data_IF_637565421003
#
_entry.id   IF_637565421003
#
_cell.length_a   1.000
_cell.length_b   1.000
_cell.length_c   1.000
_cell.angle_alpha   90.00
_cell.angle_beta   90.00
_cell.angle_gamma   90.00
#
_symmetry.space_group_name_H-M   'P 1'
#
loop_
_entity.id
_entity.type
_entity.pdbx_description
1 polymer ?
#
# COMPACT_ATOMS: atom_id res chain seq x y z
N UNK A 1 11.03 7.02 -34.14
CA UNK A 1 11.16 6.62 -33.44
C UNK A 1 11.31 5.03 -32.63
N UNK A 2 12.27 4.60 -32.09
CA UNK A 2 12.25 3.29 -31.28
C UNK A 2 11.16 2.54 -30.66
N UNK A 3 10.69 1.39 -31.05
CA UNK A 3 9.40 0.50 -30.72
C UNK A 3 10.04 -0.34 -29.83
N UNK A 4 9.41 0.15 -28.62
CA UNK A 4 9.58 -0.65 -27.28
C UNK A 4 8.81 -1.34 -26.51
N UNK A 5 9.16 -2.23 -25.80
CA UNK A 5 8.12 -3.87 -25.33
C UNK A 5 7.65 -2.48 -23.96
N UNK A 6 6.63 -2.36 -23.88
CA UNK A 6 6.16 -2.00 -21.97
C UNK A 6 6.05 -3.01 -21.23
N UNK A 7 6.71 -3.83 -20.39
CA UNK A 7 6.38 -4.66 -20.07
C UNK A 7 5.88 -4.69 -18.09
N UNK A 8 6.66 -3.11 -17.81
CA UNK A 8 5.87 -2.85 -16.48
C UNK A 8 4.77 -2.25 -16.79
N UNK A 9 4.20 -1.44 -18.35
CA UNK A 9 3.10 -1.37 -18.31
C UNK A 9 2.34 0.09 -17.67
N UNK A 10 3.20 0.83 -17.66
CA UNK A 10 3.57 2.47 -17.26
C UNK A 10 3.25 2.52 -15.51
N UNK A 11 4.09 1.51 -15.12
CA UNK A 11 4.51 0.90 -13.88
C UNK A 11 3.22 0.36 -12.76
N UNK A 12 2.53 -0.75 -13.59
CA UNK A 12 1.29 -1.25 -13.41
C UNK A 12 -0.17 -0.22 -13.92
N UNK A 13 0.24 1.05 -14.02
CA UNK A 13 -1.43 1.62 -14.34
C UNK A 13 -1.79 1.33 -15.58
N UNK A 14 -1.43 0.75 -16.40
CA UNK A 14 -1.97 0.69 -17.95
C UNK A 14 -1.79 -0.63 -18.48
N UNK A 15 -2.93 -1.71 -17.06
CA UNK A 15 -2.37 -2.82 -17.97
C UNK A 15 -3.96 -3.48 -18.74
N UNK A 16 -4.47 -2.61 -19.30
CA UNK A 16 -5.40 -2.62 -20.24
C UNK A 16 -4.75 -1.84 -21.90
N UNK A 17 -3.65 -1.34 -21.90
CA UNK A 17 -2.55 -1.08 -22.75
C UNK A 17 -3.29 0.77 -22.84
N UNK A 18 -2.32 1.03 -24.28
CA UNK A 18 -2.28 2.08 -24.43
C UNK A 18 -3.47 2.69 -25.81
N UNK A 19 -4.19 3.48 -25.49
CA UNK A 19 -5.17 4.11 -26.68
C UNK A 19 -6.70 3.82 -26.32
N UNK A 20 -6.59 3.08 -25.41
CA UNK A 20 -8.32 2.24 -25.32
C UNK A 20 -9.40 3.50 -25.16
N UNK A 21 -9.92 3.81 -26.35
CA UNK A 21 -11.16 4.73 -26.83
C UNK A 21 -12.15 4.33 -25.88
N UNK A 22 -12.36 3.40 -24.96
CA UNK A 22 -13.38 3.44 -24.31
C UNK A 22 -13.45 4.35 -23.31
N UNK A 23 -12.05 3.35 -22.71
CA UNK A 23 -11.76 3.78 -21.42
C UNK A 23 -12.38 5.62 -21.40
N UNK A 24 -10.86 6.26 -22.53
CA UNK A 24 -11.15 8.06 -22.87
C UNK A 24 -12.70 8.56 -22.93
N UNK A 25 -13.71 7.65 -23.86
CA UNK A 25 -14.76 8.03 -23.99
C UNK A 25 -15.72 8.72 -22.37
N UNK A 26 -15.78 7.29 -21.77
CA UNK A 26 -16.49 7.69 -20.45
C UNK A 26 -15.87 8.20 -19.59
N UNK A 27 -14.45 8.29 -19.60
CA UNK A 27 -13.84 10.00 -18.71
C UNK A 27 -14.30 11.28 -19.31
N UNK A 28 -14.19 11.33 -20.73
CA UNK A 28 -14.97 12.04 -21.06
C UNK A 28 -15.90 13.05 -20.90
N UNK A 29 -16.92 12.08 -21.13
CA UNK A 29 -18.37 12.08 -20.93
C UNK A 29 -18.72 12.66 -19.43
N UNK A 30 -17.71 11.70 -18.02
CA UNK A 30 -17.77 12.10 -16.88
C UNK A 30 -17.55 13.13 -16.53
N UNK A 31 -16.28 13.98 -16.92
CA UNK A 31 -15.62 14.93 -16.68
C UNK A 31 -16.84 16.34 -17.47
N UNK A 32 -17.38 16.01 -18.16
CA UNK A 32 -18.44 16.78 -18.53
C UNK A 32 -19.81 16.96 -17.56
N UNK A 33 -20.16 16.06 -17.73
CA UNK A 33 -21.31 15.70 -16.70
C UNK A 33 -20.96 16.34 -14.95
N UNK A 34 -20.15 15.39 -14.85
CA UNK A 34 -19.35 16.06 -13.14
C UNK A 34 -17.95 15.61 -13.33
N UNK A 35 -17.25 16.83 -13.50
CA UNK A 35 -16.12 17.03 -13.46
C UNK A 35 -15.03 16.70 -12.06
N UNK A 36 -16.05 17.45 -11.02
CA UNK A 36 -15.71 17.02 -9.55
C UNK A 36 -16.84 17.38 -8.71
N UNK A 37 -16.68 16.42 -7.16
CA UNK A 37 -17.70 16.59 -5.87
C UNK A 37 -16.51 16.26 -4.83
N UNK A 38 -17.48 17.17 -3.72
CA UNK A 38 -16.58 16.80 -2.10
C UNK A 38 -17.35 15.46 -1.93
N UNK A 39 -16.01 14.44 -1.43
CA UNK A 39 -16.57 13.75 -0.69
C UNK A 39 -16.83 14.08 1.03
N UNK A 40 -16.90 15.08 1.18
CA UNK A 40 -17.36 15.45 2.76
C UNK A 40 -18.80 14.94 2.58
N UNK A 41 -20.00 15.50 1.66
CA UNK A 41 -21.58 15.40 1.72
C UNK A 41 -21.67 14.86 0.67
N UNK A 42 -21.12 14.04 0.07
CA UNK A 42 -21.35 13.96 -0.91
C UNK A 42 -21.05 12.65 -2.18
N UNK A 43 -21.65 12.14 -2.52
CA UNK A 43 -20.73 10.71 -3.45
C UNK A 43 -21.16 10.84 -5.41
N UNK A 44 -20.64 10.63 -5.94
CA UNK A 44 -21.13 9.94 -7.59
C UNK A 44 -21.11 8.56 -7.91
N UNK A 45 -21.90 8.45 -8.45
CA UNK A 45 -22.62 7.25 -9.44
C UNK A 45 -21.21 6.39 -9.90
N UNK A 46 -20.38 6.70 -10.36
CA UNK A 46 -18.82 6.06 -10.66
C UNK A 46 -18.35 5.46 -9.35
N UNK A 47 -18.33 6.62 -8.60
CA UNK A 47 -17.41 5.86 -7.59
C UNK A 47 -18.25 4.97 -6.28
N UNK A 48 -19.51 5.19 -6.57
CA UNK A 48 -20.68 4.25 -5.35
C UNK A 48 -20.45 2.89 -6.29
N UNK A 49 -20.51 2.54 -7.69
CA UNK A 49 -20.54 1.55 -8.47
C UNK A 49 -19.25 0.75 -8.31
N UNK A 50 -18.13 1.56 -8.45
CA UNK A 50 -16.67 1.20 -8.28
C UNK A 50 -16.51 0.46 -6.62
N UNK A 51 -17.30 1.13 -5.65
CA UNK A 51 -16.81 0.61 -4.24
C UNK A 51 -17.36 -0.50 -3.52
N UNK A 52 -18.80 -0.99 -4.60
CA UNK A 52 -19.77 -2.03 -4.31
C UNK A 52 -19.01 -3.25 -5.29
N UNK A 53 -18.33 -3.19 -6.32
CA UNK A 53 -17.49 -3.70 -7.06
C UNK A 53 -15.89 -4.20 -6.05
N UNK A 54 -15.66 -3.46 -5.79
CA UNK A 54 -14.40 -3.84 -4.84
C UNK A 54 -14.92 -4.53 -3.39
N UNK A 55 -15.81 -4.21 -3.22
CA UNK A 55 -16.36 -4.92 -1.84
C UNK A 55 -16.97 -6.16 -2.19
N UNK A 56 -17.03 -6.20 -3.44
CA UNK A 56 -17.44 -7.87 -3.69
C UNK A 56 -16.14 -8.79 -4.02
N UNK A 57 -15.37 -8.14 -4.09
CA UNK A 57 -14.27 -9.17 -3.69
C UNK A 57 -13.06 -9.34 -2.78
N UNK A 58 -13.47 -8.16 -1.90
CA UNK A 58 -12.97 -7.83 -0.63
C UNK A 58 -12.82 -9.43 -0.16
N UNK A 59 -11.93 -9.91 0.80
CA UNK A 59 -11.95 -10.98 1.38
C UNK A 59 -12.88 -10.39 3.03
N UNK A 60 -13.78 -11.34 3.31
CA UNK A 60 -14.92 -11.31 4.66
C UNK A 60 -16.15 -9.95 4.85
N UNK A 61 -15.41 -8.91 5.65
CA UNK A 61 -16.92 -8.04 5.78
C UNK A 61 -15.97 -6.85 5.38
N UNK A 62 -14.90 -6.97 4.16
CA UNK A 62 -14.33 -5.63 4.19
C UNK A 62 -15.45 -5.00 2.94
N UNK A 63 -16.44 -4.29 3.49
CA UNK A 63 -17.65 -3.80 2.84
C UNK A 63 -17.40 -1.90 2.80
N UNK A 64 -15.93 -1.02 3.08
CA UNK A 64 -16.22 -0.22 3.23
C UNK A 64 -15.07 0.24 1.82
N UNK A 65 -14.94 1.32 1.34
CA UNK A 65 -13.90 1.78 0.50
C UNK A 65 -13.46 3.09 0.62
N UNK A 66 -12.43 3.45 0.83
CA UNK A 66 -11.59 4.76 0.73
C UNK A 66 -11.24 5.19 -0.65
N UNK A 67 -11.34 6.16 -1.29
CA UNK A 67 -10.71 6.16 -2.56
C UNK A 67 -9.60 7.23 -1.87
N UNK A 68 -8.47 7.62 -2.58
CA UNK A 68 -7.24 8.47 -2.37
C UNK A 68 -6.37 8.51 -3.77
N UNK A 69 -5.86 9.40 -3.46
CA UNK A 69 -5.39 10.16 -4.97
C UNK A 69 -3.76 9.26 -5.76
N UNK A 70 -4.14 8.35 -5.03
CA UNK A 70 -2.57 7.03 -5.52
C UNK A 70 -2.17 6.21 -4.24
N UNK A 71 -1.51 5.29 -4.42
CA UNK A 71 -0.74 4.47 -3.64
C UNK A 71 -0.10 4.85 -2.41
N UNK A 72 0.84 5.71 -1.76
CA UNK A 72 1.32 7.08 -1.12
C UNK A 72 0.34 7.42 0.01
N UNK A 73 -0.90 7.73 -0.85
CA UNK A 73 -1.77 8.12 -0.22
C UNK A 73 -2.48 7.36 0.89
N UNK A 74 -2.78 6.28 0.12
CA UNK A 74 -3.44 5.13 0.73
C UNK A 74 -3.40 4.71 1.66
N UNK A 75 -1.50 4.36 1.33
CA UNK A 75 -0.63 3.90 2.71
C UNK A 75 -1.18 4.80 3.88
N UNK A 76 -0.91 5.99 3.89
CA UNK A 76 -0.79 6.95 4.69
C UNK A 76 -1.96 7.12 5.35
N UNK A 77 -3.14 7.47 4.51
CA UNK A 77 -4.70 7.05 5.33
C UNK A 77 -4.61 6.07 6.03
N UNK A 78 -4.27 4.70 5.54
CA UNK A 78 -4.71 3.25 6.62
C UNK A 78 -3.73 3.77 7.83
N UNK A 79 -2.77 3.92 8.32
CA UNK A 79 -2.05 4.25 9.07
C UNK A 79 -2.76 5.24 9.73
N UNK A 80 -2.97 6.11 9.17
CA UNK A 80 -3.77 7.26 10.02
C UNK A 80 -4.90 7.03 10.89
N UNK A 81 -6.18 6.07 9.82
CA UNK A 81 -7.03 5.43 10.27
C UNK A 81 -6.62 4.28 11.34
N UNK A 82 -5.72 3.81 11.47
CA UNK A 82 -5.68 2.39 12.74
C UNK A 82 -4.83 3.21 14.11
N UNK A 83 -4.25 4.27 13.67
CA UNK A 83 -4.04 5.35 14.67
C UNK A 83 -5.01 5.70 15.28
N UNK A 84 -6.03 6.57 14.66
CA UNK A 84 -7.52 7.13 15.03
C UNK A 84 -7.99 5.68 15.32
N UNK A 85 -8.34 4.65 15.41
CA UNK A 85 -9.22 3.57 15.26
C UNK A 85 -8.30 2.72 16.73
N UNK A 86 -7.23 2.80 16.76
CA UNK A 86 -6.48 2.56 18.36
C UNK A 86 -6.34 3.53 19.73
N UNK A 87 -5.91 4.93 19.27
CA UNK A 87 -6.67 6.06 20.33
C UNK A 87 -8.06 6.01 20.73
N UNK A 88 -9.01 5.65 19.65
CA UNK A 88 -10.65 6.05 20.07
C UNK A 88 -10.54 4.54 21.07
N UNK A 89 -10.06 3.72 20.88
CA UNK A 89 -10.22 2.13 22.00
C UNK A 89 -9.29 2.21 23.34
N UNK A 90 -8.93 3.61 23.52
CA UNK A 90 -7.95 3.34 24.66
C UNK A 90 -6.76 2.70 24.67
N UNK A 91 -6.51 2.76 23.31
CA UNK A 91 -5.05 1.66 22.99
C UNK A 91 -4.01 2.72 21.93
N UNK A 92 -3.70 3.73 23.26
CA UNK A 92 -2.57 4.68 22.53
C UNK A 92 -1.59 3.94 22.35
N UNK A 93 -1.00 3.64 22.86
CA UNK A 93 0.35 2.72 22.74
C UNK A 93 0.94 1.80 21.50
N UNK A 94 -0.30 1.35 21.11
CA UNK A 94 -0.61 0.53 19.80
C UNK A 94 -0.22 1.71 18.23
N UNK A 95 1.40 1.61 18.52
CA UNK A 95 1.76 2.84 17.34
C UNK A 95 2.68 1.85 16.41
N UNK A 96 3.37 0.33 16.58
CA UNK A 96 4.31 -0.03 15.94
C UNK A 96 3.83 -0.50 14.57
N UNK A 97 4.79 -0.25 13.46
CA UNK A 97 4.04 -1.06 11.97
C UNK A 97 5.38 -1.79 11.86
N UNK A 98 4.95 -2.83 11.53
CA UNK A 98 6.10 -4.34 10.90
C UNK A 98 5.87 -3.60 9.26
N UNK A 99 7.40 -3.89 8.66
CA UNK A 99 7.60 -3.67 7.54
C UNK A 99 8.65 -4.93 6.69
N UNK A 100 8.31 -4.95 5.74
CA UNK A 100 9.95 -5.72 4.68
C UNK A 100 10.83 -4.85 4.35
N UNK A 101 11.96 -5.72 4.61
CA UNK A 101 13.14 -5.15 3.52
C UNK A 101 12.91 -6.09 2.21
N UNK A 102 13.74 -4.82 1.34
CA UNK A 102 12.64 -5.03 0.19
C UNK A 102 11.31 -4.39 -0.37
N UNK A 103 10.54 -3.67 0.41
CA UNK A 103 9.08 -3.27 0.15
C UNK A 103 9.00 -2.43 -0.14
N UNK A 104 8.27 -1.85 -0.61
CA UNK A 104 8.21 -0.45 -1.37
C UNK A 104 6.62 0.30 -1.28
N UNK A 105 6.11 0.78 -0.28
CA UNK A 105 4.92 1.58 0.26
C UNK A 105 4.42 2.82 0.18
N UNK A 106 5.19 3.80 -0.99
CA UNK A 106 5.33 4.87 -1.83
C UNK A 106 6.07 5.94 -1.24
N UNK A 107 6.05 7.31 -1.28
CA UNK A 107 6.93 8.30 -1.61
C UNK A 107 6.61 9.15 -0.92
N UNK A 108 5.75 9.56 -0.13
CA UNK A 108 5.01 10.48 0.77
C UNK A 108 6.07 10.36 2.23
N UNK A 109 6.06 11.11 2.79
CA UNK A 109 7.06 11.33 4.10
C UNK A 109 6.94 9.62 5.12
N UNK A 110 5.74 9.41 5.60
CA UNK A 110 5.66 8.34 6.13
C UNK A 110 5.65 7.23 5.13
N UNK A 111 4.67 7.18 4.39
CA UNK A 111 5.11 5.65 3.54
C UNK A 111 6.33 5.76 3.06
N UNK A 112 6.95 6.35 2.19
CA UNK A 112 8.36 6.36 2.08
C UNK A 112 9.31 5.67 3.51
N UNK A 113 9.14 5.98 4.97
CA UNK A 113 9.49 5.52 5.93
C UNK A 113 9.01 4.31 6.03
N UNK A 114 8.44 3.32 5.30
CA UNK A 114 8.53 2.06 5.75
C UNK A 114 9.01 1.16 4.54
N UNK A 115 9.49 2.13 3.62
CA UNK A 115 10.01 1.26 2.23
C UNK A 115 11.47 0.82 2.89
N UNK A 116 11.64 -0.44 2.71
CA UNK A 116 12.95 -1.40 3.34
C UNK A 116 14.11 -1.08 2.60
N UNK A 117 14.35 -0.77 1.35
CA UNK A 117 15.48 0.02 0.58
C UNK A 117 15.23 1.57 0.74
N UNK A 118 16.04 2.07 1.50
CA UNK A 118 15.76 3.45 1.15
C UNK A 118 17.30 3.86 0.41
N UNK A 119 16.39 4.04 -0.54
CA UNK A 119 17.88 4.15 -2.24
C UNK A 119 18.14 5.66 -1.83
N UNK A 120 17.91 6.41 -1.19
CA UNK A 120 18.39 8.10 -1.49
C UNK A 120 18.25 8.43 0.21
N UNK A 121 18.53 7.44 1.38
CA UNK A 121 19.01 7.11 2.97
C UNK A 121 19.68 8.33 3.23
N UNK A 122 21.44 8.89 2.62
CA UNK A 122 21.91 9.56 2.86
C UNK A 122 21.84 11.36 2.23
N UNK A 123 20.40 11.15 1.64
CA UNK A 123 19.99 12.48 1.41
C UNK A 123 18.48 12.75 1.63
N UNK A 124 17.56 11.80 2.20
CA UNK A 124 16.25 12.13 2.40
C UNK A 124 16.27 11.72 3.78
N UNK A 125 15.33 12.57 4.44
CA UNK A 125 14.71 12.05 5.80
C UNK A 125 13.70 11.13 6.14
N UNK A 126 14.08 10.39 7.04
CA UNK A 126 12.86 9.18 7.21
C UNK A 126 12.61 9.55 8.74
N UNK A 127 11.18 9.00 8.92
CA UNK A 127 10.44 8.58 9.98
C UNK A 127 10.96 6.74 10.54
N UNK A 128 11.96 7.02 11.89
CA UNK A 128 12.17 6.04 12.32
C UNK A 128 11.81 5.14 13.55
N UNK A 129 10.94 6.07 14.38
CA UNK A 129 10.20 6.13 15.53
C UNK A 129 9.53 4.81 16.35
N UNK A 130 8.64 4.51 14.82
CA UNK A 130 7.61 3.68 15.01
C UNK A 130 7.93 1.97 14.06
N UNK A 131 8.68 2.10 13.41
CA UNK A 131 8.68 0.77 12.42
C UNK A 131 9.46 0.15 12.64
N UNK A 132 9.41 -1.09 12.68
CA UNK A 132 10.34 -2.50 12.66
C UNK A 132 9.99 -3.02 11.38
N UNK A 133 11.35 -3.18 10.79
CA UNK A 133 11.97 -3.90 9.86
C UNK A 133 12.35 -5.34 9.67
N UNK A 134 11.49 -6.20 8.93
CA UNK A 134 11.56 -7.96 8.90
C UNK A 134 12.43 -8.03 7.94
N UNK A 135 12.78 -9.15 7.81
CA UNK A 135 13.61 -9.38 6.57
C UNK A 135 13.09 -9.99 4.99
N UNK A 136 13.62 -9.44 4.19
CA UNK A 136 12.92 -9.69 2.65
C UNK A 136 12.50 -11.19 2.56
N UNK A 137 11.20 -11.55 2.12
CA UNK A 137 10.47 -12.90 1.99
C UNK A 137 11.71 -13.52 0.33
N UNK A 138 12.27 -12.99 0.10
CA UNK A 138 13.28 -13.13 -1.41
C UNK A 138 13.83 -14.37 -0.70
N UNK A 139 14.00 -15.48 -1.19
CA UNK A 139 14.74 -16.18 -0.79
C UNK A 139 16.16 -16.09 -1.78
N UNK A 140 15.68 -15.85 -3.29
CA UNK A 140 17.07 -15.59 -4.12
C UNK A 140 18.20 -14.66 -3.61
N UNK A 141 19.23 -15.11 -4.01
CA UNK A 141 20.32 -13.50 -3.74
C UNK A 141 20.43 -13.43 -2.45
N UNK A 142 20.16 -14.22 -1.41
CA UNK A 142 20.79 -14.11 -0.53
C UNK A 142 22.04 -15.16 -0.05
N UNK A 143 23.04 -14.34 0.70
CA UNK A 143 24.43 -15.23 1.59
C UNK A 143 24.26 -16.29 1.90
N UNK A 144 23.09 -16.59 2.79
CA UNK A 144 23.09 -17.52 3.29
C UNK A 144 22.53 -18.69 2.47
N UNK A 145 22.56 -19.89 2.77
CA UNK A 145 21.87 -20.79 1.55
C UNK A 145 21.11 -21.64 2.76
N UNK A 146 19.61 -21.18 2.28
CA UNK A 146 18.32 -21.59 3.34
C UNK A 146 17.80 -22.58 2.00
N UNK A 147 17.57 -23.55 2.58
CA UNK A 147 16.21 -24.89 1.69
C UNK A 147 15.12 -24.24 1.78
N UNK A 148 14.02 -24.44 0.85
CA UNK A 148 12.61 -22.97 1.48
C UNK A 148 12.02 -23.27 3.15
N UNK A 149 11.55 -24.66 3.35
CA UNK A 149 11.14 -24.54 4.45
C UNK A 149 12.24 -23.86 5.82
N UNK A 150 13.10 -24.47 5.81
CA UNK A 150 13.89 -23.89 6.74
C UNK A 150 14.37 -21.92 6.50
N UNK A 151 13.78 -21.66 5.76
CA UNK A 151 13.65 -19.91 5.16
C UNK A 151 12.48 -19.62 5.13
N UNK A 152 11.47 -20.67 5.29
CA UNK A 152 9.80 -20.44 5.84
C UNK A 152 10.19 -19.89 7.91
N UNK A 153 10.12 -20.80 8.16
CA UNK A 153 10.87 -20.91 9.76
C UNK A 153 11.29 -19.74 10.14
N UNK A 154 12.62 -19.60 9.80
CA UNK A 154 13.46 -18.17 10.14
C UNK A 154 12.62 -17.17 9.73
N UNK A 155 11.73 -17.15 8.69
CA UNK A 155 10.83 -15.76 8.68
C UNK A 155 9.69 -15.90 9.14
N UNK A 156 8.95 -16.50 10.07
CA UNK A 156 8.17 -16.89 11.09
C UNK A 156 8.31 -16.81 12.25
N UNK A 157 9.83 -17.51 12.62
CA UNK A 157 10.41 -17.48 13.94
C UNK A 157 11.09 -15.81 13.83
N UNK A 158 11.43 -14.95 13.29
CA UNK A 158 11.83 -13.70 13.10
C UNK A 158 10.39 -12.70 13.26
N UNK A 159 9.46 -13.13 12.86
CA UNK A 159 7.94 -12.57 13.37
C UNK A 159 7.19 -12.50 14.40
N UNK A 160 7.43 -13.80 14.75
CA UNK A 160 7.07 -14.50 16.44
C UNK A 160 8.25 -13.68 17.46
N UNK A 161 9.22 -13.49 17.04
CA UNK A 161 10.64 -12.79 17.97
C UNK A 161 9.84 -10.94 18.23
N UNK A 162 10.02 -10.49 16.85
CA UNK A 162 9.41 -9.17 16.45
C UNK A 162 8.23 -8.83 17.80
N UNK A 163 7.33 -10.04 17.59
CA UNK A 163 5.97 -9.55 18.88
C UNK A 163 6.11 -9.70 20.03
N UNK A 164 7.11 -10.68 19.99
CA UNK A 164 7.54 -11.05 21.57
C UNK A 164 8.29 -10.06 22.40
N UNK A 165 9.05 -9.44 21.51
CA UNK A 165 9.71 -8.28 22.23
C UNK A 165 9.14 -7.20 21.98
N UNK A 166 8.20 -6.48 21.72
CA UNK A 166 7.14 -5.50 21.48
C UNK A 166 5.96 -5.35 21.78
N UNK A 167 5.54 -6.56 22.18
CA UNK A 167 4.38 -6.77 22.65
C UNK A 167 2.84 -7.30 21.60
N UNK A 168 2.35 -7.38 21.83
CA UNK A 168 1.23 -7.46 20.53
C UNK A 168 -0.08 -6.38 21.01
N UNK A 169 0.12 -5.54 21.85
CA UNK A 169 -0.74 -4.61 22.44
C UNK A 169 -0.18 -3.23 21.53
#
# INVERSE_FOLDING_TARGET
>A
GKKLIDGPAGMWCSNLGHRNKDIAKVMYEQAIELSYNSPWYTSNNPAEILSRKIAEYAPGDLNDVFFTTGGSTAVESAIRFIQFYNNTRGRNEKKLIMCREDGYHGSTYLSASLNGKLRTSDWMDYSHGNMIRLSSPKLFGRKEKFNVSKFEDFLVNEFQEAINLHGSS
#
